data_IF_309308530791
#
_entry.id   IF_309308530791
#
_cell.length_a   1.000
_cell.length_b   1.000
_cell.length_c   1.000
_cell.angle_alpha   90.00
_cell.angle_beta   90.00
_cell.angle_gamma   90.00
#
_symmetry.space_group_name_H-M   'P 1'
#
loop_
_entity.id
_entity.type
_entity.pdbx_description
1 polymer ?
#
# COMPACT_ATOMS: atom_id res chain seq x y z
N UNK A 1 12.74 -25.96 -14.05
CA UNK A 1 13.25 -24.29 -13.64
C UNK A 1 12.27 -23.83 -14.47
N UNK A 2 11.07 -23.23 -13.43
CA UNK A 2 10.35 -22.25 -14.31
C UNK A 2 10.95 -20.84 -13.49
N UNK A 3 10.97 -20.49 -14.56
CA UNK A 3 11.59 -19.30 -14.64
C UNK A 3 10.28 -18.06 -14.65
N UNK A 4 10.31 -17.48 -13.42
CA UNK A 4 9.48 -16.80 -12.95
C UNK A 4 9.83 -15.15 -13.21
N UNK A 5 10.57 -15.27 -14.25
CA UNK A 5 10.14 -13.84 -14.98
C UNK A 5 8.73 -13.41 -15.40
N UNK A 6 8.09 -12.43 -14.87
CA UNK A 6 6.80 -11.64 -15.37
C UNK A 6 6.23 -11.56 -13.70
N UNK A 7 6.02 -11.09 -13.00
CA UNK A 7 4.77 -10.53 -11.93
C UNK A 7 4.57 -8.96 -12.09
N UNK A 8 5.47 -8.40 -12.32
CA UNK A 8 6.17 -6.90 -11.80
C UNK A 8 6.37 -6.67 -13.02
N UNK A 9 6.49 -5.62 -14.16
CA UNK A 9 7.77 -5.32 -15.36
C UNK A 9 9.16 -4.40 -14.54
N UNK A 10 8.26 -4.04 -13.11
CA UNK A 10 9.82 -2.70 -12.72
C UNK A 10 9.72 -3.45 -10.99
N UNK A 11 9.50 -4.39 -10.95
CA UNK A 11 10.06 -4.97 -9.21
C UNK A 11 11.38 -5.01 -9.08
N UNK A 12 12.25 -3.86 -8.35
CA UNK A 12 13.43 -4.41 -7.94
C UNK A 12 13.80 -4.82 -6.91
N UNK A 13 12.78 -5.46 -6.06
CA UNK A 13 13.04 -5.88 -4.66
C UNK A 13 11.70 -6.51 -4.68
N UNK A 14 11.69 -7.95 -3.91
CA UNK A 14 11.05 -8.79 -3.10
C UNK A 14 10.89 -9.90 -2.13
N UNK A 15 10.02 -10.42 -1.95
CA UNK A 15 10.16 -11.57 -0.24
C UNK A 15 8.51 -12.26 -0.50
N UNK A 16 9.01 -13.28 0.02
CA UNK A 16 7.99 -14.21 0.32
C UNK A 16 8.06 -14.18 1.75
N UNK A 17 6.54 -13.94 1.83
CA UNK A 17 5.71 -13.49 3.37
C UNK A 17 5.22 -15.01 3.64
N UNK A 18 6.17 -14.59 5.26
CA UNK A 18 5.54 -16.00 5.88
C UNK A 18 4.25 -15.66 7.19
N UNK A 19 3.76 -16.76 7.34
CA UNK A 19 2.84 -16.89 8.08
C UNK A 19 3.93 -16.30 9.63
N UNK A 20 4.55 -16.59 9.75
CA UNK A 20 5.44 -16.41 11.36
C UNK A 20 5.71 -14.83 10.57
N UNK A 21 6.44 -14.24 12.08
CA UNK A 21 6.90 -13.18 11.72
C UNK A 21 7.88 -12.87 10.98
N UNK A 22 8.58 -13.61 10.01
CA UNK A 22 9.80 -13.67 9.10
C UNK A 22 8.99 -13.63 7.94
N UNK A 23 10.45 -13.08 6.73
CA UNK A 23 10.02 -13.54 5.24
C UNK A 23 11.54 -14.03 4.77
N UNK A 24 11.21 -14.69 3.56
CA UNK A 24 12.41 -15.32 2.85
C UNK A 24 12.73 -14.79 1.61
N UNK A 25 13.87 -14.04 1.51
CA UNK A 25 14.32 -13.43 -0.23
C UNK A 25 14.23 -14.52 -1.29
N UNK A 26 13.96 -13.80 -2.32
CA UNK A 26 13.03 -14.29 -3.23
C UNK A 26 14.40 -14.60 -3.91
N UNK A 27 14.41 -15.92 -5.17
CA UNK A 27 15.65 -16.05 -6.00
C UNK A 27 16.10 -15.15 -6.63
N UNK A 28 17.12 -14.41 -7.26
CA UNK A 28 17.20 -13.36 -8.07
C UNK A 28 16.89 -11.92 -8.18
N UNK A 29 15.96 -12.00 -6.90
CA UNK A 29 15.45 -10.49 -6.45
C UNK A 29 16.40 -9.95 -5.26
N UNK A 30 16.34 -8.68 -5.23
CA UNK A 30 16.92 -8.26 -3.96
C UNK A 30 16.69 -7.87 -3.00
N UNK A 31 16.70 -7.64 -1.77
CA UNK A 31 15.98 -7.21 -0.50
C UNK A 31 15.85 -6.12 -0.74
N UNK A 32 14.69 -5.66 0.47
CA UNK A 32 14.74 -4.40 1.14
C UNK A 32 14.92 -3.86 2.45
N UNK A 33 15.39 -2.78 2.75
CA UNK A 33 15.12 -2.15 4.23
C UNK A 33 13.65 -2.24 4.84
N UNK A 34 12.64 -2.18 3.63
CA UNK A 34 11.21 -2.24 4.13
C UNK A 34 10.66 -3.91 4.19
N UNK A 35 11.71 -4.55 3.80
CA UNK A 35 11.47 -5.88 4.56
C UNK A 35 12.65 -6.42 5.73
N UNK A 36 12.84 -5.27 6.37
CA UNK A 36 13.44 -5.83 7.51
C UNK A 36 13.05 -6.16 9.01
N UNK A 37 13.37 -6.74 9.89
CA UNK A 37 12.52 -6.86 11.46
C UNK A 37 12.53 -5.55 11.82
N UNK A 38 10.76 -5.28 11.58
CA UNK A 38 10.79 -3.74 12.58
C UNK A 38 10.41 -2.91 11.18
N UNK A 39 9.89 -3.05 10.42
CA UNK A 39 8.99 -2.49 8.93
C UNK A 39 7.60 -3.07 9.42
N UNK A 40 6.42 -1.53 9.51
CA UNK A 40 5.34 -2.27 9.59
C UNK A 40 4.58 -2.38 8.63
N UNK A 41 5.07 -2.41 7.44
CA UNK A 41 4.74 -3.02 5.59
C UNK A 41 4.19 -4.37 6.27
N UNK A 42 5.17 -5.36 7.01
CA UNK A 42 4.77 -6.53 6.61
C UNK A 42 3.89 -7.48 7.63
N UNK A 43 3.53 -6.25 8.29
CA UNK A 43 2.13 -6.55 9.60
C UNK A 43 1.10 -6.20 8.84
N UNK A 44 1.06 -4.88 7.74
CA UNK A 44 0.26 -4.01 7.06
C UNK A 44 -0.12 -5.10 6.07
N UNK A 45 0.70 -6.16 5.55
CA UNK A 45 0.25 -6.97 4.26
C UNK A 45 -0.26 -8.23 4.89
N UNK A 46 0.30 -8.54 6.24
CA UNK A 46 -0.29 -9.91 7.02
C UNK A 46 -2.11 -9.73 7.37
N UNK A 47 -1.87 -8.25 7.65
CA UNK A 47 -3.17 -8.33 8.12
C UNK A 47 -4.22 -8.33 6.73
N UNK A 48 -4.32 -7.54 5.98
CA UNK A 48 -4.99 -7.50 4.76
C UNK A 48 -5.41 -8.90 4.13
N UNK A 49 -4.43 -10.25 4.21
CA UNK A 49 -4.72 -11.38 3.59
C UNK A 49 -5.52 -11.98 4.33
N UNK A 50 -5.53 -12.02 6.17
CA UNK A 50 -6.47 -12.64 6.86
C UNK A 50 -7.97 -12.50 6.78
N UNK A 51 -7.59 -10.67 5.76
CA UNK A 51 -9.19 -10.40 5.48
C UNK A 51 -9.30 -10.88 4.15
N UNK A 52 -8.37 -11.60 3.44
CA UNK A 52 -9.05 -12.49 2.43
C UNK A 52 -8.87 -11.91 0.71
N UNK A 53 -7.99 -10.69 0.97
CA UNK A 53 -7.17 -10.01 -0.20
C UNK A 53 -6.60 -10.76 -0.96
N UNK A 54 -6.73 -11.49 -2.11
CA UNK A 54 -5.71 -12.47 -2.79
C UNK A 54 -4.59 -11.39 -3.62
N UNK A 55 -4.74 -10.15 -4.12
CA UNK A 55 -3.76 -9.39 -4.55
C UNK A 55 -3.97 -8.07 -3.98
N UNK A 56 -3.08 -7.17 -3.15
CA UNK A 56 -3.21 -6.19 -3.00
C UNK A 56 -2.02 -5.18 -3.32
N UNK A 57 -2.41 -4.24 -3.89
CA UNK A 57 -1.11 -2.85 -4.45
C UNK A 57 -1.53 -1.54 -3.28
N UNK A 58 -0.28 -1.02 -2.91
CA UNK A 58 -0.59 -0.30 -2.51
C UNK A 58 0.71 0.93 -2.45
N UNK A 59 0.56 1.94 -2.13
CA UNK A 59 1.87 2.95 -1.90
C UNK A 59 2.51 2.70 -0.03
N UNK A 60 3.82 2.71 0.13
CA UNK A 60 4.17 2.73 1.39
C UNK A 60 5.56 4.06 0.96
N UNK A 61 5.21 4.97 2.32
CA UNK A 61 6.16 5.93 2.32
C UNK A 61 7.60 5.23 2.64
N UNK A 62 8.30 5.69 1.47
CA UNK A 62 9.64 5.51 1.92
C UNK A 62 10.05 6.73 2.72
N UNK A 63 11.70 6.80 2.89
CA UNK A 63 12.31 7.89 3.85
C UNK A 63 12.39 9.27 2.68
N UNK A 64 12.14 10.41 3.22
CA UNK A 64 11.90 11.28 2.35
C UNK A 64 12.29 12.66 3.10
N UNK A 65 12.67 13.98 2.54
CA UNK A 65 12.88 15.40 3.13
C UNK A 65 11.42 15.51 3.28
N UNK A 66 10.60 16.10 4.39
CA UNK A 66 9.52 16.11 4.74
C UNK A 66 8.33 16.88 3.68
N UNK A 67 8.94 17.91 3.16
CA UNK A 67 8.50 18.29 1.80
C UNK A 67 8.59 17.67 0.68
N UNK A 68 9.08 16.22 0.12
CA UNK A 68 8.98 15.16 -0.61
C UNK A 68 8.94 13.99 -0.39
N UNK A 69 8.09 13.47 0.45
CA UNK A 69 7.90 11.65 1.04
C UNK A 69 8.00 11.32 -0.71
N UNK A 70 8.94 10.38 -0.53
CA UNK A 70 9.10 9.40 -1.71
C UNK A 70 7.74 8.32 -1.52
N UNK A 71 7.09 7.75 -2.48
CA UNK A 71 6.96 6.38 -2.15
C UNK A 71 7.15 5.22 -3.35
N UNK A 72 7.10 4.07 -2.33
CA UNK A 72 7.27 2.86 -3.44
C UNK A 72 6.01 2.15 -3.54
N UNK A 73 5.70 1.97 -4.65
CA UNK A 73 4.64 0.81 -4.91
C UNK A 73 4.88 -0.77 -4.39
N UNK A 74 4.28 -0.88 -3.62
CA UNK A 74 4.01 -2.62 -2.65
C UNK A 74 2.62 -3.48 -3.43
N UNK A 75 3.18 -4.14 -4.08
CA UNK A 75 2.28 -5.18 -4.77
C UNK A 75 2.40 -7.03 -4.16
N UNK A 76 1.33 -7.43 -3.27
CA UNK A 76 1.26 -8.67 -2.76
C UNK A 76 0.40 -9.42 -3.67
N UNK A 77 0.92 -11.08 -3.70
CA UNK A 77 0.19 -12.01 -4.21
C UNK A 77 0.23 -13.12 -3.42
N UNK A 78 -0.89 -13.01 -3.00
CA UNK A 78 -1.40 -14.64 -2.26
C UNK A 78 -0.78 -15.94 -2.79
N UNK A 79 -0.57 -16.70 -2.12
CA UNK A 79 -0.36 -18.08 -2.75
C UNK A 79 -1.41 -18.78 -2.26
N UNK A 80 -2.22 -19.51 -3.75
CA UNK A 80 -3.25 -20.15 -3.98
C UNK A 80 -2.70 -21.87 -3.19
N UNK A 81 -1.76 -22.16 -3.28
CA UNK A 81 -1.21 -23.54 -2.47
C UNK A 81 -1.59 -23.95 -1.49
N UNK A 82 -2.04 -24.96 -0.79
CA UNK A 82 -2.81 -25.39 0.20
C UNK A 82 -1.55 -25.34 1.11
N UNK A 83 -2.12 -24.69 2.64
CA UNK A 83 -1.31 -24.77 3.91
C UNK A 83 -0.04 -25.27 4.54
N UNK A 84 0.32 -26.27 3.78
CA UNK A 84 1.49 -27.39 4.09
C UNK A 84 2.98 -26.29 4.08
N UNK A 85 3.13 -24.93 3.12
CA UNK A 85 3.77 -24.21 3.02
C UNK A 85 3.49 -23.18 3.92
N UNK A 86 3.95 -23.04 4.83
CA UNK A 86 3.94 -21.44 6.25
C UNK A 86 3.80 -19.95 5.41
N UNK A 87 3.79 -20.25 3.93
CA UNK A 87 3.82 -19.31 3.10
C UNK A 87 2.58 -18.47 2.57
N UNK A 88 2.39 -17.37 3.17
CA UNK A 88 1.44 -16.12 2.89
C UNK A 88 1.03 -16.49 1.45
N UNK A 89 2.63 -15.44 0.74
CA UNK A 89 2.25 -15.07 -0.88
C UNK A 89 3.65 -14.73 -0.86
N UNK A 90 3.87 -13.51 -1.86
CA UNK A 90 5.25 -12.58 -2.05
C UNK A 90 4.75 -10.97 -2.11
N UNK A 91 5.59 -10.76 -1.80
CA UNK A 91 5.48 -9.25 -1.69
C UNK A 91 6.45 -8.38 -2.25
N UNK A 92 6.67 -7.46 -3.38
CA UNK A 92 6.99 -6.77 -4.62
C UNK A 92 7.25 -5.85 -4.00
N UNK A 93 8.52 -4.71 -4.42
CA UNK A 93 8.47 -3.50 -4.36
C UNK A 93 8.92 -2.53 -5.83
N UNK A 94 7.76 -1.74 -6.37
CA UNK A 94 8.42 -1.02 -7.75
C UNK A 94 8.21 0.31 -7.56
N UNK A 95 8.66 1.14 -8.48
CA UNK A 95 9.03 2.48 -8.50
C UNK A 95 7.43 2.82 -8.88
N UNK A 96 6.70 4.11 -8.19
CA UNK A 96 5.60 4.97 -8.51
C UNK A 96 6.12 5.57 -9.62
N UNK A 97 4.76 5.48 -10.64
CA UNK A 97 4.99 5.50 -12.31
C UNK A 97 4.09 6.63 -12.23
N UNK A 98 3.06 6.81 -11.71
CA UNK A 98 1.87 7.15 -12.23
C UNK A 98 1.35 7.87 -10.61
N UNK A 99 1.32 9.32 -10.10
CA UNK A 99 1.08 9.51 -8.99
C UNK A 99 -0.40 10.48 -9.29
N UNK A 100 -1.01 11.08 -10.50
CA UNK A 100 -1.83 12.05 -10.79
C UNK A 100 -1.66 13.40 -10.39
N UNK A 101 -0.34 13.73 -9.55
CA UNK A 101 -0.13 14.77 -9.04
C UNK A 101 -1.01 14.79 -7.69
N UNK A 102 -1.03 13.77 -7.04
CA UNK A 102 -1.43 13.69 -5.41
C UNK A 102 -0.24 14.06 -4.38
N UNK A 103 -0.97 14.70 -3.89
CA UNK A 103 0.07 14.75 -2.67
C UNK A 103 -0.34 13.34 -1.89
N UNK A 104 1.10 13.48 -0.59
CA UNK A 104 0.93 12.39 0.10
C UNK A 104 0.07 12.13 1.52
N UNK A 105 -0.50 13.76 1.62
CA UNK A 105 -1.74 13.66 2.31
C UNK A 105 -2.96 13.10 1.59
N UNK A 106 -3.25 13.71 0.20
CA UNK A 106 -3.93 13.04 -0.20
C UNK A 106 -4.49 11.24 -0.39
N UNK A 107 -2.75 10.73 -0.54
CA UNK A 107 -2.97 9.58 -0.50
C UNK A 107 -3.26 8.48 0.70
N UNK A 108 -2.88 9.23 1.61
CA UNK A 108 -3.52 8.89 3.03
C UNK A 108 -4.79 8.94 3.43
N UNK A 109 -5.81 10.14 2.92
CA UNK A 109 -7.06 10.16 2.79
C UNK A 109 -7.65 9.38 2.34
N UNK A 110 -7.17 8.95 0.50
CA UNK A 110 -7.51 7.91 -0.60
C UNK A 110 -7.30 6.80 0.60
N UNK A 111 -7.07 6.47 1.49
CA UNK A 111 -6.48 4.94 1.94
C UNK A 111 -7.46 4.85 2.56
N UNK A 112 -7.85 5.98 3.65
CA UNK A 112 -9.38 5.91 4.53
C UNK A 112 -10.37 5.98 3.70
N UNK A 113 -10.14 6.73 2.60
CA UNK A 113 -11.47 6.30 1.84
C UNK A 113 -11.94 4.71 1.45
N UNK A 114 -10.67 3.88 0.64
CA UNK A 114 -10.43 2.88 0.56
C UNK A 114 -11.38 1.86 1.24
N UNK A 115 -10.99 2.13 2.74
CA UNK A 115 -10.97 1.63 4.23
C UNK A 115 -13.19 1.92 4.60
N UNK A 116 -13.67 2.62 3.55
CA UNK A 116 -14.64 2.96 3.77
C UNK A 116 -15.23 4.38 4.73
N UNK A 117 -14.14 4.68 5.41
CA UNK A 117 -14.50 5.78 6.36
C UNK A 117 -15.01 7.06 6.03
N UNK A 118 -15.82 7.73 7.30
CA UNK A 118 -16.34 9.06 6.86
C UNK A 118 -15.59 10.18 6.93
N UNK A 119 -15.58 11.47 6.31
CA UNK A 119 -15.03 12.68 6.75
C UNK A 119 -14.53 12.70 8.20
N UNK A 120 -15.60 12.44 9.07
CA UNK A 120 -15.22 12.35 10.60
C UNK A 120 -14.27 11.33 11.17
N UNK A 121 -14.21 10.04 11.02
CA UNK A 121 -13.41 8.91 10.92
C UNK A 121 -12.11 9.53 10.02
N UNK A 122 -11.99 9.86 8.77
CA UNK A 122 -10.60 10.48 8.72
C UNK A 122 -9.94 11.55 9.06
N UNK A 123 -10.99 12.31 9.47
CA UNK A 123 -10.44 13.66 10.09
C UNK A 123 -10.05 13.11 11.49
N UNK A 124 -10.14 12.31 12.52
CA UNK A 124 -10.14 11.68 13.57
C UNK A 124 -8.76 10.99 13.60
N UNK A 125 -8.54 10.06 12.85
CA UNK A 125 -7.62 9.33 11.95
C UNK A 125 -6.17 10.34 11.95
N UNK A 126 -6.18 11.21 10.87
CA UNK A 126 -5.17 11.98 10.14
C UNK A 126 -5.45 13.77 11.46
N UNK A 127 -5.63 13.34 12.25
CA UNK A 127 -5.55 14.78 13.44
C UNK A 127 -5.71 16.20 12.29
N UNK A 128 -7.15 15.82 11.88
CA UNK A 128 -7.19 17.54 10.97
C UNK A 128 -8.94 17.99 11.45
N UNK A 129 -9.62 18.80 10.54
CA UNK A 129 -10.95 18.98 10.62
C UNK A 129 -11.57 18.24 9.89
N UNK A 130 -12.80 17.73 9.84
CA UNK A 130 -13.53 17.28 8.67
C UNK A 130 -14.13 18.39 7.90
N UNK A 131 -13.51 19.44 7.29
CA UNK A 131 -13.71 20.59 6.87
C UNK A 131 -12.60 20.58 5.74
N UNK A 132 -11.29 20.30 6.48
CA UNK A 132 -9.90 19.99 5.85
C UNK A 132 -9.96 18.70 4.95
N UNK A 133 -10.46 17.79 5.65
CA UNK A 133 -11.08 16.71 4.48
C UNK A 133 -11.77 16.71 3.11
N UNK A 134 -12.74 17.52 3.70
CA UNK A 134 -13.81 17.32 2.33
C UNK A 134 -12.90 18.53 1.39
N UNK A 135 -12.33 19.38 2.11
CA UNK A 135 -11.39 19.65 0.47
C UNK A 135 -10.34 18.83 0.08
N UNK A 136 -9.76 18.20 1.05
CA UNK A 136 -8.64 16.45 0.22
C UNK A 136 -9.78 16.30 -0.41
N UNK A 137 -10.86 15.54 -0.18
CA UNK A 137 -11.66 14.89 -1.02
C UNK A 137 -12.17 15.47 -2.44
N UNK A 138 -12.73 17.11 -2.09
CA UNK A 138 -12.23 17.86 -3.39
C UNK A 138 -11.50 17.47 -4.46
N UNK A 139 -10.51 17.44 -4.49
CA UNK A 139 -9.01 17.84 -4.81
C UNK A 139 -8.60 16.60 -5.69
N UNK A 140 -8.67 15.32 -4.70
CA UNK A 140 -8.55 14.17 -5.26
C UNK A 140 -9.51 13.79 -6.39
N UNK A 141 -10.71 13.90 -6.51
CA UNK A 141 -11.86 14.12 -7.29
C UNK A 141 -11.63 14.65 -8.52
N UNK A 142 -10.86 15.88 -8.56
CA UNK A 142 -10.74 16.50 -9.74
C UNK A 142 -9.10 15.88 -10.16
N UNK A 143 -8.50 15.38 -9.70
CA UNK A 143 -7.20 15.35 -9.65
C UNK A 143 -7.34 13.66 -10.23
N UNK A 144 -8.20 12.94 -9.83
CA UNK A 144 -8.23 11.44 -10.43
C UNK A 144 -9.44 11.31 -11.59
N UNK A 145 -10.17 12.94 -12.19
CA UNK A 145 -11.41 13.04 -13.17
C UNK A 145 -12.47 12.13 -12.44
N UNK A 146 -12.99 11.76 -11.04
CA UNK A 146 -13.72 10.81 -10.73
C UNK A 146 -15.04 11.61 -10.23
N UNK A 147 -15.92 11.26 -10.24
CA UNK A 147 -17.51 11.87 -10.23
C UNK A 147 -18.13 11.81 -8.45
N UNK A 148 -17.11 10.65 -7.93
CA UNK A 148 -17.71 10.26 -6.51
C UNK A 148 -16.66 9.60 -5.77
N UNK A 149 -16.59 9.88 -4.66
CA UNK A 149 -16.21 9.60 -3.68
C UNK A 149 -15.43 8.23 -3.55
N UNK A 150 -16.93 7.53 -3.72
CA UNK A 150 -16.79 5.80 -4.31
C UNK A 150 -16.16 5.26 -5.49
N UNK A 151 -15.93 6.14 -6.38
CA UNK A 151 -15.36 6.01 -7.66
C UNK A 151 -13.84 6.15 -7.35
N UNK A 152 -13.50 7.22 -6.63
CA UNK A 152 -12.10 7.32 -6.24
C UNK A 152 -11.60 6.48 -5.26
N UNK A 153 -12.15 6.09 -4.44
CA UNK A 153 -11.98 5.07 -3.67
C UNK A 153 -11.72 3.80 -4.48
N UNK A 154 -12.52 3.23 -5.31
CA UNK A 154 -12.75 1.95 -6.54
C UNK A 154 -11.20 1.93 -7.33
N UNK A 155 -11.40 3.07 -7.81
CA UNK A 155 -9.95 3.04 -8.44
C UNK A 155 -8.92 3.69 -7.94
N UNK A 156 -8.60 3.99 -6.79
CA UNK A 156 -7.88 3.81 -5.90
C UNK A 156 -6.60 2.59 -5.36
N UNK A 157 -8.36 1.64 -4.84
CA UNK A 157 -8.00 0.37 -4.53
C UNK A 157 -7.40 -0.29 -5.85
N UNK A 158 -7.92 -0.01 -7.04
CA UNK A 158 -7.72 -1.07 -8.16
C UNK A 158 -6.08 -0.78 -8.80
N UNK A 159 -5.81 0.81 -8.76
CA UNK A 159 -4.59 1.41 -8.93
C UNK A 159 -3.69 1.15 -8.13
N UNK A 160 -4.07 1.27 -6.76
CA UNK A 160 -2.84 0.86 -5.56
C UNK A 160 -2.47 2.48 -5.52
N UNK A 161 -3.33 3.22 -5.40
CA UNK A 161 -2.81 4.47 -5.56
C UNK A 161 -3.24 5.43 -4.31
N UNK A 162 -3.23 4.33 -3.64
CA UNK A 162 -3.23 4.91 -1.42
C UNK A 162 -2.58 4.31 -0.65
N UNK A 163 -2.33 5.17 0.55
CA UNK A 163 -1.71 4.73 1.65
C UNK A 163 -2.26 4.27 2.24
N UNK A 164 -1.85 2.95 3.07
CA UNK A 164 -3.19 2.29 4.16
C UNK A 164 -2.69 3.13 5.69
N UNK A 165 -3.95 3.21 6.27
CA UNK A 165 -3.78 4.19 7.65
C UNK A 165 -2.90 3.10 8.48
N UNK A 166 -2.12 2.21 8.53
CA UNK A 166 -1.46 1.79 9.43
C UNK A 166 0.35 1.79 9.21
N UNK A 167 0.21 2.75 7.82
CA UNK A 167 1.81 3.10 7.59
C UNK A 167 1.83 4.85 8.08
N UNK A 168 0.98 5.22 8.76
CA UNK A 168 1.30 6.70 9.71
C UNK A 168 1.61 6.66 10.44
N UNK A 169 1.97 5.55 11.67
CA UNK A 169 2.17 5.32 12.53
C UNK A 169 3.91 5.57 12.63
N UNK A 170 4.52 6.75 12.34
CA UNK A 170 5.91 6.70 13.17
C UNK A 170 5.93 5.96 14.54
N UNK A 171 6.39 4.94 14.86
CA UNK A 171 6.50 4.86 16.09
C UNK A 171 7.10 5.94 16.58
N UNK A 172 6.62 6.00 17.86
CA UNK A 172 6.79 6.91 18.87
C UNK A 172 7.83 6.43 19.41
#
# INVERSE_FOLDING_TARGET
>A
MVTTSVLVDDAYAGTVLLERSGCEPLPDVPGHELFDSGCPLLDTVRGRLIEGELHLTFLWPTGGAADSPQHVRVSYLASTEPPRSHRLGVVLLSPVRVDHGLTHREFEVLGLLVDGCSNQQIAEGLVVTPRTVATHVEHILVKLASPTRTHAAVLAHREGLYVPAASGSRAV
#
